data_IF_531416139857
#
_entry.id   IF_531416139857
#
_cell.length_a   1.000
_cell.length_b   1.000
_cell.length_c   1.000
_cell.angle_alpha   90.00
_cell.angle_beta   90.00
_cell.angle_gamma   90.00
#
_symmetry.space_group_name_H-M   'P 1'
#
loop_
_entity.id
_entity.type
_entity.pdbx_description
1 polymer ?
#
# COMPACT_ATOMS: atom_id res chain seq x y z
N UNK A 1 1.05 3.57 -8.40
CA UNK A 1 0.89 3.48 -7.27
C UNK A 1 2.19 4.78 -6.04
N UNK A 2 3.46 4.37 -6.36
CA UNK A 2 4.58 5.21 -5.58
C UNK A 2 4.18 6.94 -6.11
N UNK A 3 4.26 6.87 -7.07
CA UNK A 3 4.04 8.56 -7.87
C UNK A 3 3.18 9.28 -7.67
N UNK A 4 1.76 8.55 -7.33
CA UNK A 4 0.52 9.32 -6.78
C UNK A 4 0.70 9.32 -5.76
N UNK A 5 1.37 8.68 -4.83
CA UNK A 5 1.11 8.67 -3.24
C UNK A 5 2.62 10.34 -2.99
N UNK A 6 3.31 10.37 -4.13
CA UNK A 6 4.23 11.43 -3.66
C UNK A 6 3.61 12.62 -3.92
N UNK A 7 2.70 12.33 -5.28
CA UNK A 7 2.21 13.84 -5.71
C UNK A 7 0.96 14.22 -4.88
N UNK A 8 1.00 13.27 -3.47
CA UNK A 8 -0.46 13.67 -2.70
C UNK A 8 0.36 13.89 -1.30
N UNK A 9 1.78 13.90 -1.36
CA UNK A 9 2.53 14.44 -0.45
C UNK A 9 2.28 13.29 0.77
N UNK A 10 2.46 11.68 0.19
CA UNK A 10 2.72 10.43 1.38
C UNK A 10 3.49 9.78 1.41
N UNK A 11 4.64 9.47 2.09
CA UNK A 11 5.75 8.88 2.05
C UNK A 11 5.35 7.83 0.99
N UNK A 12 7.09 7.55 0.47
CA UNK A 12 7.42 6.37 -0.36
C UNK A 12 7.01 5.12 0.51
N UNK A 13 5.80 4.12 -0.05
CA UNK A 13 5.66 2.69 0.42
C UNK A 13 6.07 1.30 -0.32
N UNK A 14 6.53 0.70 0.66
CA UNK A 14 7.00 -0.60 0.22
C UNK A 14 6.40 -1.53 0.12
N UNK A 15 5.57 -2.54 -0.65
CA UNK A 15 5.03 -3.73 -0.41
C UNK A 15 6.42 -4.57 -0.03
N UNK A 16 5.80 -5.40 1.10
CA UNK A 16 7.12 -6.35 2.15
C UNK A 16 7.11 -7.89 0.91
N UNK A 17 7.93 -8.40 0.80
CA UNK A 17 7.91 -9.66 -0.35
C UNK A 17 6.53 -10.63 0.39
N UNK A 18 6.48 -10.75 2.34
CA UNK A 18 5.63 -11.84 2.53
C UNK A 18 4.09 -11.68 2.14
N UNK A 19 4.33 -10.10 2.13
CA UNK A 19 2.16 -9.37 1.61
C UNK A 19 2.65 -9.62 -0.13
N UNK A 20 2.97 -10.02 -0.88
CA UNK A 20 3.28 -9.97 -2.08
C UNK A 20 1.93 -11.22 -2.61
N UNK A 21 1.74 -12.11 -1.87
CA UNK A 21 0.80 -13.40 -2.28
C UNK A 21 -0.68 -12.35 -2.27
N UNK A 22 -0.43 -11.83 -1.21
CA UNK A 22 -2.23 -11.21 -0.98
C UNK A 22 -2.04 -9.96 -1.86
N UNK A 23 -1.32 -9.25 -2.23
CA UNK A 23 -0.98 -7.82 -2.91
C UNK A 23 -1.76 -8.85 -4.50
N UNK A 24 -0.95 -9.66 -4.75
CA UNK A 24 -1.42 -10.17 -6.37
C UNK A 24 -2.90 -10.86 -6.22
N UNK A 25 -3.14 -11.55 -5.53
CA UNK A 25 -4.81 -11.95 -5.28
C UNK A 25 -5.46 -11.07 -4.81
N UNK A 26 -5.20 -9.88 -4.43
CA UNK A 26 -6.53 -8.61 -4.51
C UNK A 26 -6.11 -7.65 -5.76
N UNK A 27 -5.57 -7.76 -6.39
CA UNK A 27 -5.75 -7.38 -8.01
C UNK A 27 -5.87 -8.32 -8.56
N UNK A 28 -5.75 -9.47 -8.72
CA UNK A 28 -6.48 -10.70 -9.75
C UNK A 28 -8.11 -10.54 -9.04
N UNK A 29 -8.41 -10.37 -8.01
CA UNK A 29 -10.29 -10.21 -7.68
C UNK A 29 -10.26 -8.81 -8.08
N UNK A 30 -9.77 -7.48 -7.83
CA UNK A 30 -9.96 -6.24 -8.27
C UNK A 30 -10.50 -6.44 -10.25
N UNK A 31 -9.23 -6.92 -10.69
CA UNK A 31 -9.60 -7.22 -11.74
C UNK A 31 -11.01 -8.03 -12.73
N UNK A 32 -11.11 -8.91 -11.73
CA UNK A 32 -12.49 -10.24 -12.37
C UNK A 32 -13.89 -9.18 -11.78
N UNK A 33 -14.08 -9.25 -10.42
CA UNK A 33 -14.77 -8.62 -9.57
C UNK A 33 -15.50 -7.04 -9.46
N UNK A 34 -13.96 -6.21 -10.06
CA UNK A 34 -14.24 -4.68 -9.52
C UNK A 34 -14.15 -4.33 -8.17
N UNK A 35 -13.71 -5.49 -7.69
CA UNK A 35 -13.77 -4.89 -5.97
C UNK A 35 -12.31 -4.74 -6.29
N UNK A 36 -12.05 -3.32 -5.20
CA UNK A 36 -10.49 -2.88 -4.71
C UNK A 36 -10.43 -2.68 -3.73
N UNK A 37 -11.38 -3.26 -2.93
CA UNK A 37 -11.76 -2.98 -1.09
C UNK A 37 -9.94 -3.94 -0.54
N UNK A 38 -10.37 -4.93 -1.02
CA UNK A 38 -8.94 -5.91 -0.85
C UNK A 38 -7.36 -5.10 -1.12
N UNK A 39 -7.32 -4.63 -2.50
CA UNK A 39 -6.13 -3.88 -2.53
C UNK A 39 -6.06 -2.41 -2.04
N UNK A 40 -7.16 -1.35 -1.68
CA UNK A 40 -7.19 -0.39 -1.03
C UNK A 40 -6.56 -0.61 0.35
N UNK A 41 -6.71 -1.56 1.08
CA UNK A 41 -6.73 -1.99 2.79
C UNK A 41 -4.92 -2.21 2.88
N UNK A 42 -5.11 -3.15 1.67
CA UNK A 42 -3.20 -3.47 1.46
C UNK A 42 -2.43 -2.31 1.46
N UNK A 43 -2.83 -1.59 0.37
CA UNK A 43 -2.15 -0.26 0.39
C UNK A 43 -2.29 1.30 1.38
N UNK A 44 -3.26 0.92 2.33
CA UNK A 44 -3.45 1.75 3.49
C UNK A 44 -2.31 1.08 4.40
N UNK A 45 -2.44 -0.01 4.67
CA UNK A 45 -1.78 -0.50 5.57
C UNK A 45 -0.16 -0.39 5.30
N UNK A 46 0.47 -0.35 4.27
CA UNK A 46 1.36 -0.87 3.77
C UNK A 46 2.12 1.08 3.51
N UNK A 47 1.14 2.36 3.50
CA UNK A 47 1.55 3.57 3.95
C UNK A 47 1.49 4.15 5.15
N UNK A 48 0.73 3.51 5.66
CA UNK A 48 0.65 4.00 7.54
C UNK A 48 1.76 3.20 8.21
N UNK A 49 2.53 1.87 7.64
CA UNK A 49 4.16 1.29 8.58
C UNK A 49 4.76 2.11 7.80
N UNK A 50 4.79 2.77 6.41
CA UNK A 50 5.46 3.75 6.21
C UNK A 50 5.65 5.31 6.83
N UNK A 51 4.30 5.55 6.85
CA UNK A 51 4.65 6.68 7.90
C UNK A 51 4.90 6.81 9.52
N UNK A 52 4.33 5.74 10.22
CA UNK A 52 4.99 5.37 11.39
C UNK A 52 6.71 5.44 11.14
N UNK A 53 7.08 4.65 10.11
CA UNK A 53 8.65 4.97 10.38
C UNK A 53 9.52 6.38 10.12
N UNK A 54 8.64 6.90 8.99
CA UNK A 54 8.84 8.38 9.29
C UNK A 54 8.65 9.30 10.28
N UNK A 55 7.55 9.21 11.31
CA UNK A 55 7.24 9.66 12.43
C UNK A 55 8.45 8.98 13.43
N UNK A 56 8.36 7.44 13.68
CA UNK A 56 9.64 7.02 14.81
C UNK A 56 10.89 7.40 14.48
N UNK A 57 11.06 8.38 13.20
CA UNK A 57 13.02 8.00 12.94
C UNK A 57 12.99 10.01 13.43
N UNK A 58 11.97 10.66 13.56
CA UNK A 58 12.17 12.32 13.46
C UNK A 58 10.87 12.72 15.25
N UNK A 59 10.76 11.61 15.82
CA UNK A 59 10.14 12.30 17.19
C UNK A 59 11.62 11.52 18.00
#
# INVERSE_FOLDING_TARGET
MNLILMRNGYPITVIRMEERNEYMSALEKASIENDLEDFINIITEAVNRSLDKYLYVIG
#
